data_IF_709837875236
#
_entry.id   IF_709837875236
#
_cell.length_a   1.000
_cell.length_b   1.000
_cell.length_c   1.000
_cell.angle_alpha   90.00
_cell.angle_beta   90.00
_cell.angle_gamma   90.00
#
_symmetry.space_group_name_H-M   'P 1'
#
loop_
_entity.id
_entity.type
_entity.pdbx_description
1 polymer ?
#
# COMPACT_ATOMS: atom_id res chain seq x y z
N UNK A 1 12.21 -33.71 -4.99
CA UNK A 1 12.52 -32.37 -4.17
C UNK A 1 11.25 -31.60 -3.95
N UNK A 2 10.20 -32.44 -2.74
CA UNK A 2 9.08 -32.19 -3.35
C UNK A 2 8.68 -30.85 -2.75
N UNK A 3 8.66 -29.70 -3.57
CA UNK A 3 8.04 -28.34 -2.54
C UNK A 3 7.09 -28.72 -1.61
N UNK A 4 7.20 -27.84 -0.49
CA UNK A 4 6.38 -27.77 0.67
C UNK A 4 4.70 -27.22 0.14
N UNK A 5 3.80 -27.65 0.49
CA UNK A 5 2.60 -26.45 0.28
C UNK A 5 2.56 -25.11 0.58
N UNK A 6 3.25 -25.02 1.86
CA UNK A 6 3.55 -23.54 2.07
C UNK A 6 4.31 -22.97 1.37
N UNK A 7 5.12 -23.35 0.84
CA UNK A 7 6.37 -22.43 -0.65
C UNK A 7 5.29 -22.55 -1.95
N UNK A 8 4.89 -23.41 -1.95
CA UNK A 8 3.83 -23.06 -2.93
C UNK A 8 2.68 -21.72 -2.94
N UNK A 9 2.40 -21.37 -1.57
CA UNK A 9 0.98 -20.27 -1.77
C UNK A 9 2.24 -19.07 -1.31
N UNK A 10 3.27 -18.79 -1.24
CA UNK A 10 4.16 -17.89 -1.39
C UNK A 10 4.58 -17.47 -3.01
N UNK A 11 4.86 -18.59 -3.42
CA UNK A 11 5.35 -18.59 -4.73
C UNK A 11 4.25 -18.42 -5.45
N UNK A 12 2.75 -18.69 -5.35
CA UNK A 12 1.85 -17.88 -6.34
C UNK A 12 1.08 -17.08 -6.14
N UNK A 13 1.42 -16.27 -4.97
CA UNK A 13 0.98 -15.27 -4.20
C UNK A 13 2.02 -13.91 -4.79
N UNK A 14 3.58 -14.86 -4.65
CA UNK A 14 4.94 -13.80 -5.33
C UNK A 14 5.05 -13.67 -7.21
N UNK A 15 4.06 -15.13 -7.70
CA UNK A 15 4.33 -15.10 -9.20
C UNK A 15 3.04 -14.37 -10.07
N UNK A 16 1.92 -13.41 -9.07
CA UNK A 16 0.84 -12.65 -9.31
C UNK A 16 1.77 -11.26 -9.63
N UNK A 17 2.58 -11.32 -9.26
CA UNK A 17 3.75 -10.18 -9.51
C UNK A 17 4.66 -10.57 -10.96
N UNK A 18 4.75 -11.45 -11.92
CA UNK A 18 5.81 -11.82 -12.17
C UNK A 18 5.29 -13.01 -13.50
N UNK A 19 3.96 -13.03 -13.83
CA UNK A 19 3.59 -13.21 -14.93
C UNK A 19 4.13 -13.05 -16.12
N UNK A 20 5.20 -13.28 -16.75
CA UNK A 20 5.16 -13.01 -18.49
C UNK A 20 3.60 -12.63 -19.33
N UNK A 21 3.57 -11.01 -19.54
CA UNK A 21 2.79 -11.10 -20.92
C UNK A 21 3.53 -9.79 -21.93
N UNK A 22 2.69 -9.82 -22.77
CA UNK A 22 2.68 -9.13 -23.57
C UNK A 22 2.31 -7.80 -23.19
N UNK A 23 3.12 -6.65 -23.46
CA UNK A 23 2.81 -5.23 -22.89
C UNK A 23 2.12 -4.75 -24.19
N UNK A 24 0.90 -3.87 -23.99
CA UNK A 24 -0.10 -3.48 -24.67
C UNK A 24 1.25 -2.23 -25.05
N UNK A 25 0.59 -1.53 -26.52
CA UNK A 25 1.40 -0.41 -27.01
C UNK A 25 0.40 0.80 -26.69
N UNK A 26 0.98 2.29 -26.91
CA UNK A 26 -0.21 3.47 -27.02
C UNK A 26 -1.27 3.27 -27.91
N UNK A 27 -0.72 3.08 -29.43
CA UNK A 27 -1.56 3.04 -30.14
C UNK A 27 -3.16 2.09 -30.08
N UNK A 28 -2.90 1.07 -29.52
CA UNK A 28 -3.74 -0.29 -29.24
C UNK A 28 -4.85 0.65 -27.83
N UNK A 29 -4.26 0.86 -26.69
CA UNK A 29 -4.41 1.64 -25.55
C UNK A 29 -5.36 2.54 -26.59
N UNK A 30 -5.01 3.89 -27.28
CA UNK A 30 -5.61 4.71 -27.70
C UNK A 30 -7.03 4.19 -28.67
N UNK A 31 -7.05 2.71 -29.56
CA UNK A 31 -8.01 2.40 -30.39
C UNK A 31 -8.89 1.71 -28.61
N UNK A 32 -8.36 1.12 -27.64
CA UNK A 32 -9.46 0.50 -27.01
C UNK A 32 -10.34 1.40 -26.01
N UNK A 33 -9.76 2.44 -25.08
CA UNK A 33 -10.18 3.85 -24.69
C UNK A 33 -11.65 4.12 -25.62
N UNK A 34 -10.79 4.27 -26.86
CA UNK A 34 -11.98 5.00 -27.79
C UNK A 34 -13.49 3.89 -28.20
N UNK A 35 -12.95 2.65 -28.46
CA UNK A 35 -14.06 1.54 -28.57
C UNK A 35 -14.66 1.40 -27.67
N UNK A 36 -14.55 1.39 -26.68
CA UNK A 36 -15.38 1.11 -25.16
C UNK A 36 -15.64 2.05 -24.54
N UNK A 37 -14.71 3.00 -24.02
CA UNK A 37 -15.04 4.41 -23.64
C UNK A 37 -15.70 5.63 -24.11
N UNK A 38 -15.87 5.92 -25.36
CA UNK A 38 -15.95 6.55 -26.52
C UNK A 38 -14.92 8.13 -26.15
N UNK A 39 -14.26 7.67 -25.64
CA UNK A 39 -12.93 9.18 -25.41
C UNK A 39 -11.77 9.05 -26.32
N UNK A 40 -11.84 10.02 -26.81
CA UNK A 40 -10.46 10.83 -27.31
C UNK A 40 -9.72 11.07 -26.76
N UNK A 41 -8.14 10.56 -26.95
CA UNK A 41 -6.95 11.79 -26.18
C UNK A 41 -5.72 11.02 -26.79
N UNK A 42 -4.85 12.16 -26.20
CA UNK A 42 -3.47 11.84 -25.49
C UNK A 42 -3.37 10.57 -24.90
N UNK A 43 -2.71 9.84 -25.62
CA UNK A 43 -2.35 8.22 -24.41
C UNK A 43 -1.00 8.38 -24.42
N UNK A 44 -0.28 8.16 -23.17
CA UNK A 44 0.93 8.33 -22.50
C UNK A 44 1.35 7.04 -21.75
N UNK A 45 2.18 5.78 -21.87
CA UNK A 45 2.01 4.65 -20.82
C UNK A 45 2.52 5.36 -19.37
N UNK A 46 2.55 5.16 -18.27
CA UNK A 46 3.18 4.94 -16.93
C UNK A 46 3.90 3.90 -16.90
N UNK A 47 4.99 4.03 -15.74
CA UNK A 47 6.03 3.34 -15.24
C UNK A 47 5.02 2.11 -14.28
N UNK A 48 4.53 0.92 -14.16
CA UNK A 48 4.30 0.33 -13.47
C UNK A 48 5.01 -0.84 -13.05
N UNK A 49 4.66 -1.71 -12.19
CA UNK A 49 5.02 -2.81 -12.09
C UNK A 49 4.66 -4.31 -12.61
N UNK A 50 3.39 -4.36 -12.77
CA UNK A 50 2.26 -5.37 -12.70
C UNK A 50 1.03 -5.24 -14.10
N UNK A 51 0.71 -4.00 -14.18
CA UNK A 51 -0.18 -3.81 -15.39
C UNK A 51 0.44 -3.22 -16.32
N UNK A 52 -0.25 -2.86 -17.66
CA UNK A 52 -0.55 -1.48 -18.18
C UNK A 52 -1.30 -0.80 -18.09
N UNK A 53 -0.47 0.30 -17.28
CA UNK A 53 -0.80 2.05 -17.03
C UNK A 53 -1.11 3.04 -18.03
N UNK A 54 -2.17 3.40 -18.45
CA UNK A 54 -1.33 4.66 -19.37
C UNK A 54 -2.55 6.24 -19.02
N UNK A 55 -2.21 6.95 -18.49
CA UNK A 55 -2.31 8.34 -18.87
C UNK A 55 -3.50 8.62 -19.92
N UNK A 56 -4.27 8.97 -20.03
CA UNK A 56 -5.48 9.71 -21.12
C UNK A 56 -5.51 10.93 -21.13
N UNK A 57 -5.62 12.09 -22.05
CA UNK A 57 -5.93 13.57 -21.87
C UNK A 57 -6.86 13.74 -22.96
N UNK A 58 -7.99 14.19 -22.63
CA UNK A 58 -8.65 14.88 -23.57
C UNK A 58 -8.03 16.04 -24.26
N UNK A 59 -9.00 16.86 -24.98
CA UNK A 59 -8.45 17.80 -25.89
C UNK A 59 -8.57 18.83 -24.94
N UNK A 60 -10.01 18.68 -23.58
CA UNK A 60 -10.87 19.46 -23.04
C UNK A 60 -9.52 19.92 -21.47
N UNK A 61 -8.59 19.09 -21.64
CA UNK A 61 -8.31 18.71 -20.24
C UNK A 61 -8.19 17.84 -19.40
N UNK A 62 -9.69 16.92 -19.45
CA UNK A 62 -9.68 15.92 -18.85
C UNK A 62 -8.80 15.00 -18.81
N UNK A 63 -8.51 14.30 -18.05
CA UNK A 63 -7.94 13.05 -17.72
C UNK A 63 -7.91 12.17 -16.63
N UNK A 64 -7.72 10.59 -17.23
CA UNK A 64 -8.14 9.60 -16.92
C UNK A 64 -7.02 8.56 -16.73
N UNK A 65 -6.85 7.64 -15.80
CA UNK A 65 -5.92 6.81 -15.79
C UNK A 65 -6.63 5.41 -16.14
N UNK A 66 -6.26 4.66 -17.43
CA UNK A 66 -6.52 3.74 -18.40
C UNK A 66 -5.35 2.41 -17.60
N UNK A 67 -5.84 1.54 -17.01
CA UNK A 67 -5.69 0.23 -16.25
C UNK A 67 -6.01 -1.17 -17.00
N UNK A 68 -5.11 -1.81 -17.88
CA UNK A 68 -5.67 -2.94 -17.99
C UNK A 68 -4.68 -3.73 -17.68
N UNK A 69 -5.42 -4.96 -17.03
CA UNK A 69 -4.56 -5.72 -15.76
C UNK A 69 -3.80 -6.86 -16.45
N UNK A 70 -2.93 -7.51 -15.52
CA UNK A 70 -1.98 -8.49 -16.38
C UNK A 70 -2.97 -9.98 -16.58
N UNK A 71 -2.95 -10.81 -17.63
CA UNK A 71 -3.72 -11.89 -17.73
C UNK A 71 -3.96 -12.60 -16.91
N UNK A 72 -2.64 -12.90 -15.53
CA UNK A 72 -2.90 -13.52 -14.57
C UNK A 72 -3.50 -13.15 -13.38
N UNK A 73 -3.44 -11.41 -13.16
CA UNK A 73 -4.55 -11.04 -12.44
C UNK A 73 -5.92 -11.56 -12.17
N UNK A 74 -6.25 -11.82 -11.40
CA UNK A 74 -7.90 -12.31 -10.93
C UNK A 74 -9.22 -11.35 -10.98
N UNK A 75 -9.78 -11.66 -11.44
CA UNK A 75 -10.96 -11.03 -11.78
C UNK A 75 -11.78 -10.43 -10.03
N UNK A 76 -11.85 -11.03 -9.24
CA UNK A 76 -12.31 -11.27 -8.20
C UNK A 76 -11.38 -10.35 -7.03
N UNK A 77 -10.23 -10.49 -7.44
CA UNK A 77 -9.31 -9.24 -6.85
C UNK A 77 -9.38 -7.51 -7.85
N UNK A 78 -9.68 -7.69 -8.86
CA UNK A 78 -10.29 -6.51 -9.68
C UNK A 78 -11.35 -5.79 -9.39
N UNK A 79 -12.32 -6.92 -9.07
CA UNK A 79 -13.61 -6.46 -8.50
C UNK A 79 -13.57 -5.58 -7.25
N UNK A 80 -13.05 -6.29 -6.54
CA UNK A 80 -13.18 -6.02 -4.84
C UNK A 80 -12.61 -4.03 -4.86
N UNK A 81 -11.54 -4.18 -5.99
CA UNK A 81 -10.72 -2.37 -6.03
C UNK A 81 -12.15 -1.86 -6.47
N UNK A 82 -13.20 -2.03 -7.28
CA UNK A 82 -13.66 -1.24 -8.51
C UNK A 82 -14.83 -0.98 -7.30
N UNK A 83 -15.19 -2.15 -6.63
CA UNK A 83 -16.55 -2.34 -5.72
C UNK A 83 -16.20 -1.28 -4.47
N UNK A 84 -15.09 -1.43 -3.87
CA UNK A 84 -14.61 -0.27 -2.81
C UNK A 84 -14.48 1.08 -3.60
N UNK A 85 -13.66 1.64 -4.61
CA UNK A 85 -14.04 2.47 -5.29
C UNK A 85 -15.81 3.54 -5.09
N UNK A 86 -16.38 2.52 -5.78
CA UNK A 86 -17.39 3.15 -5.46
C UNK A 86 -18.45 3.08 -4.26
N UNK A 87 -17.89 1.95 -3.30
CA UNK A 87 -18.14 2.23 -2.01
C UNK A 87 -18.00 3.75 -1.85
N UNK A 88 -16.75 3.75 -1.59
CA UNK A 88 -16.19 5.29 -1.02
C UNK A 88 -16.53 6.14 -1.39
N UNK A 89 -17.63 6.79 -3.47
CA UNK A 89 -18.05 7.68 -3.65
C UNK A 89 -19.72 7.94 -3.26
N UNK A 90 -19.92 7.11 -2.56
CA UNK A 90 -21.30 6.87 -1.85
C UNK A 90 -21.35 7.26 -0.35
N UNK A 91 -19.78 7.02 0.38
CA UNK A 91 -19.97 7.01 1.70
C UNK A 91 -19.34 8.28 1.55
N UNK A 92 -18.19 9.10 0.99
CA UNK A 92 -17.89 10.38 1.35
C UNK A 92 -17.67 10.65 -0.12
N UNK A 93 -18.33 11.69 -0.93
CA UNK A 93 -17.77 12.31 -2.10
C UNK A 93 -16.76 12.82 -2.24
N UNK A 94 -16.57 13.57 -0.93
CA UNK A 94 -14.91 14.42 -1.04
C UNK A 94 -14.48 14.48 -0.65
N UNK A 95 -13.66 12.83 -0.42
CA UNK A 95 -12.93 12.25 -0.61
C UNK A 95 -12.11 12.25 -1.88
N UNK A 96 -10.57 12.41 -1.59
CA UNK A 96 -9.83 12.31 -2.59
C UNK A 96 -9.14 11.11 -3.52
N UNK A 97 -10.21 10.18 -3.75
CA UNK A 97 -10.10 9.22 -4.70
C UNK A 97 -10.64 8.73 -5.47
N UNK A 98 -9.86 7.80 -6.82
CA UNK A 98 -10.22 7.95 -8.17
C UNK A 98 -11.70 7.42 -7.99
N UNK A 99 -12.52 7.98 -8.97
CA UNK A 99 -13.84 7.41 -9.59
C UNK A 99 -13.76 6.39 -10.38
N UNK A 100 -14.42 5.02 -10.66
CA UNK A 100 -14.77 4.41 -11.64
C UNK A 100 -15.17 5.12 -12.55
N UNK A 101 -14.41 5.54 -13.90
CA UNK A 101 -15.46 4.93 -15.28
C UNK A 101 -16.52 3.94 -15.68
N UNK A 102 -17.47 4.17 -15.84
CA UNK A 102 -18.23 2.95 -17.20
C UNK A 102 -17.97 3.14 -18.47
N UNK A 103 -18.01 2.57 -19.15
CA UNK A 103 -17.90 2.64 -20.49
C UNK A 103 -19.19 2.64 -21.32
N UNK A 104 -19.47 2.56 -22.50
CA UNK A 104 -20.54 3.06 -23.39
C UNK A 104 -21.51 1.75 -23.52
N UNK A 105 -21.41 0.47 -22.59
CA UNK A 105 -22.23 -0.44 -22.02
C UNK A 105 -22.74 0.02 -20.77
N UNK A 106 -22.56 1.00 -19.56
CA UNK A 106 -22.31 0.60 -18.53
C UNK A 106 -21.91 0.19 -17.45
N UNK A 107 -20.80 -1.44 -18.29
CA UNK A 107 -19.88 -2.04 -17.36
C UNK A 107 -18.66 -1.13 -16.81
N UNK A 108 -18.13 -1.27 -15.67
CA UNK A 108 -17.26 -0.65 -15.21
C UNK A 108 -15.77 -1.44 -14.83
N UNK A 109 -16.01 -2.83 -15.51
CA UNK A 109 -14.74 -3.88 -15.97
C UNK A 109 -15.59 -4.52 -17.22
N UNK A 110 -14.37 -4.08 -18.09
CA UNK A 110 -14.60 -4.61 -19.42
C UNK A 110 -13.38 -5.89 -19.88
N UNK A 111 -14.11 -7.19 -20.39
CA UNK A 111 -13.00 -8.09 -20.47
C UNK A 111 -12.84 -8.00 -22.45
N UNK A 112 -11.72 -7.91 -22.38
CA UNK A 112 -10.89 -7.85 -23.62
C UNK A 112 -10.32 -8.86 -24.09
N UNK A 113 -9.77 -9.05 -25.39
CA UNK A 113 -8.28 -9.84 -26.27
C UNK A 113 -8.01 -9.17 -26.48
N UNK A 114 -6.63 -8.60 -26.06
CA UNK A 114 -5.65 -7.44 -26.58
C UNK A 114 -5.38 -8.22 -27.74
N UNK A 115 -4.25 -7.11 -28.55
CA UNK A 115 -3.57 -7.70 -30.21
C UNK A 115 -2.79 -8.90 -29.99
N UNK A 116 -2.53 -9.50 -28.40
CA UNK A 116 -1.32 -10.43 -28.50
C UNK A 116 -1.81 -11.63 -28.20
N UNK A 117 -3.63 -11.62 -28.22
CA UNK A 117 -4.21 -13.05 -27.92
C UNK A 117 -4.56 -13.08 -26.53
N UNK A 118 -4.02 -12.26 -25.62
CA UNK A 118 -4.35 -12.46 -23.79
C UNK A 118 -5.70 -11.98 -23.59
N UNK A 119 -6.45 -13.27 -22.56
CA UNK A 119 -7.36 -12.20 -21.97
C UNK A 119 -7.26 -11.68 -21.06
N UNK A 120 -7.75 -10.03 -20.99
CA UNK A 120 -7.42 -9.32 -19.90
C UNK A 120 -8.83 -8.23 -19.09
N UNK A 121 -8.53 -7.39 -18.58
CA UNK A 121 -9.13 -6.74 -17.77
C UNK A 121 -8.95 -4.98 -17.83
N UNK A 122 -10.11 -4.38 -18.12
CA UNK A 122 -9.84 -2.95 -18.35
C UNK A 122 -10.83 -2.18 -17.64
N UNK A 123 -9.97 -1.30 -16.84
CA UNK A 123 -11.02 -0.31 -16.27
C UNK A 123 -10.52 1.30 -16.22
N UNK A 124 -11.58 1.64 -16.13
CA UNK A 124 -11.00 3.76 -16.70
C UNK A 124 -11.02 4.34 -15.31
N UNK A 125 -10.20 5.12 -14.61
CA UNK A 125 -10.54 5.65 -13.49
C UNK A 125 -10.33 7.33 -13.88
N UNK A 126 -10.53 8.21 -12.49
CA UNK A 126 -10.22 9.88 -13.04
C UNK A 126 -8.89 9.83 -12.61
N UNK A 127 -8.17 10.59 -13.32
CA UNK A 127 -6.68 10.92 -13.21
C UNK A 127 -6.97 12.02 -11.63
N UNK A 128 -6.02 11.90 -11.26
CA UNK A 128 -5.91 12.79 -9.49
C UNK A 128 -4.29 13.68 -9.92
N UNK A 129 -4.89 15.28 -9.86
CA UNK A 129 -3.92 15.87 -10.37
C UNK A 129 -2.88 16.53 -8.98
N UNK A 130 -1.67 16.53 -9.17
CA UNK A 130 -0.67 16.77 -8.05
C UNK A 130 0.76 16.06 -8.37
N UNK A 131 1.29 16.20 -7.40
CA UNK A 131 2.80 15.66 -7.54
C UNK A 131 2.53 14.19 -5.93
N UNK A 132 2.87 13.06 -6.76
CA UNK A 132 3.80 11.97 -5.56
C UNK A 132 4.41 12.29 -4.08
N UNK A 133 3.76 12.23 -3.03
CA UNK A 133 4.47 12.67 -1.60
C UNK A 133 5.72 12.45 -1.45
N UNK A 134 5.95 10.93 -2.23
CA UNK A 134 7.47 10.59 -2.33
C UNK A 134 8.44 12.12 -3.08
N UNK A 135 8.01 12.90 -3.64
CA UNK A 135 8.66 13.85 -4.18
C UNK A 135 8.71 14.96 -3.82
N UNK A 136 8.03 15.53 -2.43
CA UNK A 136 8.06 16.41 -2.05
C UNK A 136 8.46 16.23 -0.38
N UNK A 137 9.15 17.47 0.56
CA UNK A 137 9.08 17.53 1.29
C UNK A 137 7.70 18.05 2.01
N UNK A 138 7.43 17.17 3.07
CA UNK A 138 6.54 17.48 4.00
C UNK A 138 6.94 18.81 5.33
N UNK A 139 6.08 19.57 5.40
CA UNK A 139 6.41 19.86 6.48
C UNK A 139 5.62 19.49 8.01
N UNK A 140 5.34 19.40 8.96
CA UNK A 140 4.82 19.00 10.03
C UNK A 140 3.19 19.08 10.09
N UNK A 141 2.54 20.10 9.87
CA UNK A 141 1.60 20.34 9.38
C UNK A 141 0.71 19.71 8.51
N UNK A 142 1.42 19.51 7.36
CA UNK A 142 1.37 19.09 6.11
C UNK A 142 0.81 17.07 6.48
N UNK A 143 1.98 17.07 7.16
CA UNK A 143 1.90 15.35 7.60
C UNK A 143 0.86 14.87 8.80
N UNK A 144 0.52 15.79 9.45
CA UNK A 144 -0.94 16.17 9.81
C UNK A 144 -2.08 16.03 9.18
N UNK A 145 -1.80 16.67 8.19
CA UNK A 145 -2.80 16.55 6.92
C UNK A 145 -2.85 15.04 6.20
N UNK A 146 -1.92 14.53 6.23
CA UNK A 146 -1.47 13.11 5.87
C UNK A 146 -2.09 12.12 6.28
N UNK A 147 -2.06 11.95 8.04
CA UNK A 147 -2.82 11.11 9.04
C UNK A 147 -4.35 11.64 8.93
N UNK A 148 -4.57 12.82 8.69
CA UNK A 148 -6.29 13.15 8.81
C UNK A 148 -6.78 12.58 7.51
N UNK A 149 -6.40 12.38 6.45
CA UNK A 149 -6.81 11.41 5.32
C UNK A 149 -6.78 10.00 5.60
N UNK A 150 -5.89 9.68 5.82
CA UNK A 150 -5.91 8.22 6.11
C UNK A 150 -7.07 8.04 7.25
N UNK A 151 -6.85 9.08 8.37
CA UNK A 151 -8.77 8.14 9.34
C UNK A 151 -9.94 8.60 8.17
N UNK A 152 -9.44 9.95 7.89
CA UNK A 152 -11.01 9.94 6.84
C UNK A 152 -11.49 8.45 6.03
N UNK A 153 -10.25 8.15 5.16
CA UNK A 153 -10.42 6.70 3.83
C UNK A 153 -10.68 5.87 5.23
N UNK A 154 -10.30 5.20 6.13
CA UNK A 154 -10.52 4.11 7.38
C UNK A 154 -11.90 4.69 7.36
N UNK A 155 -12.36 6.03 8.33
CA UNK A 155 -14.25 5.70 8.24
C UNK A 155 -14.96 5.95 7.01
N UNK A 156 -14.82 6.30 6.22
CA UNK A 156 -15.73 6.06 4.98
C UNK A 156 -14.99 4.73 4.25
N UNK A 157 -14.39 3.68 4.66
CA UNK A 157 -14.33 2.53 4.22
C UNK A 157 -15.06 1.32 5.65
N UNK A 158 -15.33 2.10 6.56
CA UNK A 158 -15.87 1.32 7.28
C UNK A 158 -17.30 0.27 7.26
N UNK A 159 -17.47 -0.74 7.11
CA UNK A 159 -18.84 -1.51 6.91
C UNK A 159 -18.78 -2.07 5.30
N UNK A 160 -17.41 -1.83 4.32
CA UNK A 160 -17.21 -2.40 3.51
C UNK A 160 -17.02 -3.97 3.53
N UNK A 161 -17.82 -4.59 2.89
CA UNK A 161 -17.38 -5.99 3.03
C UNK A 161 -17.34 -6.52 1.04
N UNK A 162 -16.57 -7.62 1.39
CA UNK A 162 -16.08 -8.11 0.04
C UNK A 162 -15.55 -9.55 0.00
N UNK A 163 -15.82 -10.54 -0.51
CA UNK A 163 -15.64 -12.05 -0.13
C UNK A 163 -13.81 -11.96 -0.51
N UNK A 164 -13.01 -11.38 -1.80
CA UNK A 164 -12.27 -11.44 -2.17
C UNK A 164 -11.20 -10.51 -1.17
N UNK A 165 -11.29 -9.87 0.21
CA UNK A 165 -10.78 -8.83 0.56
C UNK A 165 -10.34 -9.94 1.73
N UNK A 166 -10.56 -11.14 1.54
CA UNK A 166 -10.11 -12.03 2.60
C UNK A 166 -8.71 -13.16 2.01
N UNK A 167 -8.46 -12.44 0.85
CA UNK A 167 -7.36 -12.89 1.00
C UNK A 167 -5.82 -12.90 1.29
N UNK A 168 -5.16 -13.79 1.05
CA UNK A 168 -3.52 -13.74 1.42
C UNK A 168 -2.69 -13.02 1.03
N UNK A 169 -2.39 -11.89 1.36
CA UNK A 169 -1.46 -10.64 0.96
C UNK A 169 0.02 -11.13 1.37
N UNK A 170 0.95 -11.23 0.88
CA UNK A 170 2.37 -11.21 1.39
C UNK A 170 2.79 -9.69 2.10
N UNK A 171 2.37 -8.64 1.37
CA UNK A 171 3.01 -7.41 1.80
C UNK A 171 1.57 -7.11 3.21
N UNK A 172 0.73 -7.99 3.90
CA UNK A 172 -0.21 -7.29 4.87
C UNK A 172 0.76 -8.31 6.13
N UNK A 173 1.04 -7.51 6.52
CA UNK A 173 2.05 -7.71 8.02
C UNK A 173 1.46 -8.45 8.84
N UNK A 174 -0.04 -8.90 9.49
CA UNK A 174 -0.19 -10.27 9.64
C UNK A 174 0.15 -11.42 9.35
N UNK A 175 0.34 -11.20 7.97
CA UNK A 175 0.97 -12.82 7.70
C UNK A 175 2.49 -12.55 7.61
N UNK A 176 3.59 -11.96 8.56
CA UNK A 176 4.83 -12.07 8.47
C UNK A 176 5.51 -13.24 8.79
N UNK A 177 4.41 -14.35 9.73
CA UNK A 177 4.96 -15.23 10.03
C UNK A 177 5.16 -16.92 8.79
N UNK A 178 4.49 -16.15 7.82
CA UNK A 178 4.49 -16.90 6.33
C UNK A 178 5.79 -16.86 5.58
N UNK A 179 6.22 -15.41 5.92
CA UNK A 179 7.75 -14.99 5.00
C UNK A 179 8.90 -15.34 5.59
N UNK A 180 8.81 -16.34 6.99
CA UNK A 180 9.72 -17.36 7.58
C UNK A 180 10.82 -18.26 6.40
N UNK A 181 10.04 -18.61 5.46
CA UNK A 181 10.68 -19.39 4.40
C UNK A 181 11.58 -18.40 3.64
N UNK A 182 11.57 -17.50 3.49
CA UNK A 182 12.15 -16.34 2.55
C UNK A 182 13.57 -16.14 2.79
N UNK A 183 14.06 -16.20 5.09
CA UNK A 183 15.04 -16.01 5.13
C UNK A 183 16.34 -16.99 4.73
N UNK A 184 15.82 -17.97 3.79
CA UNK A 184 16.69 -18.82 3.60
C UNK A 184 17.80 -18.27 1.92
N UNK A 185 16.88 -16.68 1.59
CA UNK A 185 17.27 -16.82 0.36
C UNK A 185 17.87 -14.47 0.34
N UNK A 186 18.39 -14.90 1.75
CA UNK A 186 19.14 -13.33 2.01
C UNK A 186 20.43 -13.77 2.30
N UNK A 187 21.39 -13.79 1.35
CA UNK A 187 22.92 -14.16 1.91
C UNK A 187 23.92 -13.96 2.58
N UNK A 188 23.24 -12.53 2.70
CA UNK A 188 24.27 -11.86 3.72
C UNK A 188 24.19 -12.29 5.45
N UNK A 189 25.24 -12.96 6.25
CA UNK A 189 24.72 -13.58 7.30
C UNK A 189 24.59 -12.52 8.66
N UNK A 190 24.81 -11.42 8.92
CA UNK A 190 24.52 -10.56 10.03
C UNK A 190 23.02 -9.75 9.24
N UNK A 191 22.55 -9.45 7.85
CA UNK A 191 21.28 -9.09 7.20
C UNK A 191 20.48 -10.49 7.81
N UNK A 192 20.95 -11.49 7.36
CA UNK A 192 20.23 -12.70 7.60
C UNK A 192 19.84 -12.87 9.15
N UNK A 193 20.41 -12.21 10.29
CA UNK A 193 20.96 -12.68 11.61
C UNK A 193 19.97 -11.56 11.98
N UNK A 194 19.79 -10.75 11.62
CA UNK A 194 19.15 -9.15 11.95
C UNK A 194 18.11 -9.54 11.50
N UNK A 195 17.50 -10.14 10.50
CA UNK A 195 15.90 -9.93 10.31
C UNK A 195 15.60 -11.37 11.08
N UNK A 196 15.90 -12.80 11.29
CA UNK A 196 16.06 -13.47 11.79
C UNK A 196 15.36 -13.01 13.53
N UNK A 197 16.14 -12.00 14.34
CA UNK A 197 16.09 -11.63 15.47
C UNK A 197 14.79 -10.80 15.25
N UNK A 198 14.84 -9.60 14.51
CA UNK A 198 13.05 -9.28 14.16
C UNK A 198 12.16 -9.73 14.22
N UNK A 199 12.02 -10.81 13.19
CA UNK A 199 10.65 -11.73 12.80
C UNK A 199 10.69 -12.62 14.36
N UNK A 200 11.66 -13.04 14.90
CA UNK A 200 11.38 -13.95 16.18
C UNK A 200 10.60 -12.80 17.52
N UNK A 201 11.11 -11.77 17.40
CA UNK A 201 10.61 -10.71 18.22
C UNK A 201 9.46 -10.36 17.96
N UNK A 202 8.91 -9.97 16.38
CA UNK A 202 7.90 -9.63 16.12
C UNK A 202 6.49 -10.71 16.56
N UNK A 203 7.05 -11.77 16.34
CA UNK A 203 6.36 -13.04 16.37
C UNK A 203 5.87 -13.54 17.90
N UNK A 204 6.42 -12.93 18.62
CA UNK A 204 6.03 -12.91 20.42
C UNK A 204 4.62 -11.94 20.77
N UNK A 205 4.12 -11.64 19.25
CA UNK A 205 3.04 -10.71 19.56
C UNK A 205 1.81 -10.63 18.64
N UNK A 206 1.98 -12.04 17.93
CA UNK A 206 1.09 -13.19 16.91
C UNK A 206 -0.24 -12.89 17.54
N UNK A 207 -0.46 -13.58 18.28
CA UNK A 207 -1.78 -13.48 19.07
C UNK A 207 -3.08 -12.43 19.47
N UNK A 208 -1.67 -11.58 20.47
CA UNK A 208 -2.36 -10.37 20.00
C UNK A 208 -2.38 -9.29 18.69
N UNK A 209 -1.77 -9.23 17.98
CA UNK A 209 -1.73 -9.10 16.52
C UNK A 209 -3.12 -9.41 15.81
N UNK A 210 -3.35 -10.50 16.08
CA UNK A 210 -4.75 -11.52 15.09
C UNK A 210 -5.59 -10.90 16.26
N UNK A 211 -5.39 -10.50 17.49
CA UNK A 211 -6.89 -9.97 18.26
C UNK A 211 -7.24 -9.02 17.93
N UNK A 212 -6.92 -8.09 17.13
CA UNK A 212 -6.71 -6.70 16.70
C UNK A 212 -7.98 -6.35 15.83
N UNK A 213 -9.13 -5.07 16.45
CA UNK A 213 -10.03 -4.63 15.39
C UNK A 213 -9.49 -5.12 14.34
N UNK A 214 -10.21 -5.46 13.21
CA UNK A 214 -10.18 -5.55 11.91
C UNK A 214 -11.14 -5.44 10.59
N UNK A 215 -10.60 -4.34 9.52
CA UNK A 215 -11.86 -3.92 8.44
C UNK A 215 -10.82 -4.04 7.40
N UNK A 216 -11.79 -4.28 6.13
CA UNK A 216 -11.33 -3.82 5.16
C UNK A 216 -10.71 -2.38 4.68
N UNK A 217 -9.01 -2.37 4.72
CA UNK A 217 -8.45 -1.29 4.44
C UNK A 217 -7.20 -1.02 3.03
N UNK A 218 -6.95 -0.24 3.38
CA UNK A 218 -6.20 0.31 1.79
C UNK A 218 -4.64 -0.62 1.74
N UNK A 219 -4.11 -0.82 3.01
CA UNK A 219 -2.76 -1.74 3.53
C UNK A 219 -1.57 -1.01 2.70
N UNK A 220 -1.52 -0.36 1.76
CA UNK A 220 -0.21 0.48 1.21
C UNK A 220 -0.55 1.92 1.19
N UNK A 221 -0.94 2.33 2.61
CA UNK A 221 -1.01 3.63 2.13
C UNK A 221 0.55 4.37 2.68
N UNK A 222 1.43 4.00 0.96
CA UNK A 222 2.96 4.60 1.38
C UNK A 222 2.58 6.21 0.32
N UNK A 223 3.72 6.81 0.51
CA UNK A 223 4.51 8.25 0.30
C UNK A 223 3.98 8.10 -1.39
N UNK A 224 4.31 7.26 -2.34
CA UNK A 224 4.03 7.37 -3.68
C UNK A 224 2.70 7.75 -4.63
N UNK A 225 1.82 6.65 -3.02
CA UNK A 225 0.12 6.33 -3.65
C UNK A 225 -0.70 7.35 -3.14
N UNK A 226 0.08 8.53 -2.48
CA UNK A 226 -0.62 9.76 -1.82
C UNK A 226 -0.29 10.84 -3.03
N UNK A 227 -1.13 11.75 -3.31
CA UNK A 227 -0.91 12.51 -4.26
C UNK A 227 -1.08 14.11 -3.45
N UNK A 228 -0.36 15.06 -3.67
CA UNK A 228 -0.24 16.13 -2.80
C UNK A 228 0.09 17.50 -3.67
N UNK A 229 -1.01 18.56 -3.42
CA UNK A 229 -0.70 19.71 -3.89
C UNK A 229 -0.30 20.87 -2.55
N UNK A 230 1.12 21.51 -2.90
CA UNK A 230 1.53 22.55 -1.80
C UNK A 230 1.18 24.10 -2.21
N UNK A 231 0.07 24.42 -2.99
CA UNK A 231 -0.48 25.73 -3.31
C UNK A 231 -2.04 25.34 -2.75
N UNK A 232 -2.58 24.17 -2.59
CA UNK A 232 -3.83 24.08 -1.48
C UNK A 232 -3.61 23.99 -0.16
N UNK A 233 -5.01 24.52 0.28
CA UNK A 233 -5.43 24.41 1.46
C UNK A 233 -5.28 23.06 1.88
N UNK A 234 -6.21 22.46 1.20
CA UNK A 234 -5.99 20.89 1.37
C UNK A 234 -4.68 20.34 0.63
N UNK A 235 -3.86 19.78 1.36
CA UNK A 235 -2.64 19.79 0.76
C UNK A 235 -2.91 18.36 0.04
N UNK A 236 -2.95 17.12 0.78
CA UNK A 236 -3.52 15.81 0.01
C UNK A 236 -4.69 15.85 -0.50
N UNK A 237 -4.51 15.47 -2.27
CA UNK A 237 -5.35 15.78 -3.07
C UNK A 237 -5.83 14.50 -3.98
N UNK A 238 -5.23 13.35 -3.64
CA UNK A 238 -5.03 11.79 -4.25
C UNK A 238 -4.73 10.81 -3.25
N UNK A 239 -5.26 9.92 -3.13
CA UNK A 239 -4.81 8.75 -2.51
C UNK A 239 -5.43 7.47 -3.75
N UNK A 240 -3.99 6.86 -4.29
CA UNK A 240 -4.48 6.20 -5.44
C UNK A 240 -3.56 4.59 -5.11
N UNK A 241 -4.05 3.62 -6.06
CA UNK A 241 -4.04 2.04 -5.91
C UNK A 241 -4.47 1.47 -4.70
N UNK A 242 -5.43 1.29 -4.86
CA UNK A 242 -6.24 0.52 -3.97
C UNK A 242 -6.20 -1.34 -4.25
N UNK A 243 -4.82 -1.77 -5.18
CA UNK A 243 -4.54 -3.08 -5.65
C UNK A 243 -4.11 -3.78 -3.97
N UNK A 244 -4.14 -3.74 -3.46
CA UNK A 244 -3.26 -4.38 -2.08
C UNK A 244 -4.33 -4.30 -0.58
N UNK A 245 -5.52 -3.88 -1.45
CA UNK A 245 -6.89 -3.77 -0.59
C UNK A 245 -7.05 -5.34 0.12
N UNK A 246 -7.42 -4.88 1.40
CA UNK A 246 -7.93 -6.21 2.31
C UNK A 246 -8.06 -6.38 3.68
N UNK A 247 -8.97 -7.29 4.07
CA UNK A 247 -9.45 -7.24 5.54
C UNK A 247 -8.56 -7.78 6.53
N UNK A 248 -7.89 -6.42 6.98
CA UNK A 248 -6.85 -6.47 8.07
C UNK A 248 -7.12 -5.61 9.71
N UNK A 249 -5.90 -6.15 10.31
CA UNK A 249 -6.11 -4.60 11.76
C UNK A 249 -6.20 -3.30 10.84
N UNK A 250 -6.99 -2.67 11.82
CA UNK A 250 -6.95 -1.21 11.53
C UNK A 250 -5.53 -0.52 11.54
N UNK A 251 -4.82 -1.59 13.04
CA UNK A 251 -3.26 -0.45 13.11
C UNK A 251 -2.52 -0.62 11.85
N UNK A 252 -2.46 -1.51 10.71
CA UNK A 252 -1.81 -1.80 9.76
C UNK A 252 -1.61 -0.58 8.82
N UNK A 253 -2.69 -0.16 8.73
CA UNK A 253 -2.61 1.19 7.63
C UNK A 253 -2.02 2.21 8.38
N UNK A 254 -1.78 2.32 9.46
CA UNK A 254 -1.45 3.64 10.11
C UNK A 254 0.09 2.93 10.42
N UNK A 255 0.29 1.82 10.71
CA UNK A 255 1.96 0.91 10.90
C UNK A 255 2.30 1.36 9.25
N UNK A 256 2.03 1.26 7.90
CA UNK A 256 1.99 1.79 7.26
C UNK A 256 2.61 3.00 6.32
N UNK A 257 1.46 4.29 6.94
CA UNK A 257 1.74 5.67 6.99
C UNK A 257 2.68 6.13 7.86
N UNK A 258 3.21 5.16 8.80
CA UNK A 258 4.33 5.42 9.75
C UNK A 258 5.62 5.39 9.46
N UNK A 259 5.44 3.78 8.79
CA UNK A 259 7.10 2.44 8.32
C UNK A 259 7.50 4.43 7.26
N UNK A 260 6.49 4.87 6.51
CA UNK A 260 6.95 5.73 4.87
C UNK A 260 7.79 7.60 5.61
N UNK A 261 7.35 7.21 7.21
CA UNK A 261 8.00 8.26 7.71
C UNK A 261 9.23 8.54 8.22
N UNK A 262 9.78 7.11 8.38
CA UNK A 262 10.63 6.82 9.08
C UNK A 262 12.01 7.43 8.29
N UNK A 263 13.20 7.45 8.83
CA UNK A 263 14.31 8.47 7.77
C UNK A 263 14.77 7.64 7.37
N UNK A 264 15.84 7.97 6.37
CA UNK A 264 16.04 7.14 4.93
C UNK A 264 17.32 6.74 5.34
N UNK A 265 18.17 7.41 5.88
CA UNK A 265 19.67 7.54 6.32
C UNK A 265 19.76 6.83 7.89
N UNK A 266 18.93 6.45 8.34
CA UNK A 266 19.00 6.02 9.92
C UNK A 266 20.35 5.11 10.43
N UNK A 267 20.59 4.37 9.20
CA UNK A 267 21.77 3.56 9.24
C UNK A 267 23.31 4.24 9.26
N UNK A 268 23.38 5.08 8.40
CA UNK A 268 24.39 6.42 8.53
C UNK A 268 24.28 7.46 9.55
N UNK A 269 23.21 8.54 10.16
CA UNK A 269 22.72 9.04 11.03
C UNK A 269 21.86 8.59 12.09
N UNK A 270 21.64 7.34 12.64
CA UNK A 270 20.90 7.28 14.07
C UNK A 270 20.22 7.82 14.80
N UNK A 271 18.47 8.45 14.59
CA UNK A 271 17.88 9.39 15.08
C UNK A 271 17.56 9.01 16.54
N UNK A 272 17.85 10.07 17.59
CA UNK A 272 17.01 9.65 19.15
C UNK A 272 15.79 9.25 18.86
N UNK A 273 14.85 9.87 18.21
CA UNK A 273 13.66 9.19 17.89
C UNK A 273 13.37 8.93 16.17
N UNK A 274 13.47 7.63 16.04
CA UNK A 274 12.96 7.24 14.77
C UNK A 274 11.57 7.48 14.26
N UNK A 275 10.69 7.81 15.62
CA UNK A 275 9.13 8.08 15.03
C UNK A 275 8.36 9.76 14.83
N UNK A 276 9.74 10.34 15.05
CA UNK A 276 9.70 11.85 15.12
C UNK A 276 8.65 12.44 14.07
N UNK A 277 8.77 11.86 12.80
CA UNK A 277 7.61 12.44 11.99
C UNK A 277 6.52 11.95 11.81
N UNK A 278 6.62 10.65 12.11
CA UNK A 278 5.59 9.52 12.03
C UNK A 278 4.30 10.18 13.40
N UNK A 279 5.14 10.82 14.90
CA UNK A 279 4.00 11.60 15.15
C UNK A 279 3.36 12.27 15.14
N UNK A 280 3.19 13.45 13.75
CA UNK A 280 2.52 14.32 13.19
C UNK A 280 1.61 13.49 12.69
N UNK A 281 2.08 12.46 11.49
CA UNK A 281 0.92 11.85 10.89
C UNK A 281 -0.19 10.95 11.71
N UNK A 282 0.70 10.50 13.37
CA UNK A 282 -0.70 9.96 14.06
C UNK A 282 -1.41 10.90 14.93
N UNK A 283 -0.76 11.96 15.11
CA UNK A 283 -1.52 13.20 15.61
C UNK A 283 -2.74 13.67 14.75
N UNK A 284 -2.64 14.36 13.78
CA UNK A 284 -3.44 14.20 12.43
C UNK A 284 -4.35 13.14 12.76
N UNK A 285 -4.22 12.05 12.39
CA UNK A 285 -4.89 10.64 12.44
C UNK A 285 -6.01 10.25 13.60
N UNK A 286 -5.27 10.54 14.79
CA UNK A 286 -6.26 10.61 16.13
C UNK A 286 -7.18 11.54 16.58
N UNK A 287 -7.06 12.58 15.75
CA UNK A 287 -7.58 14.14 15.46
C UNK A 287 -9.55 13.72 15.09
N UNK A 288 -9.38 12.52 14.02
CA UNK A 288 -10.67 12.04 13.43
C UNK A 288 -10.82 10.60 14.04
N UNK A 289 -10.30 9.93 14.08
CA UNK A 289 -10.15 8.74 13.85
C UNK A 289 -9.43 7.61 15.20
N UNK A 290 -10.15 7.19 16.41
CA UNK A 290 -9.72 6.03 17.20
C UNK A 290 -8.75 4.68 17.02
N UNK A 291 -7.35 4.84 17.98
CA UNK A 291 -6.99 3.52 17.99
C UNK A 291 -7.24 3.08 19.46
N UNK A 292 -7.51 2.19 19.86
CA UNK A 292 -7.50 1.57 21.17
C UNK A 292 -5.97 1.52 21.73
N UNK A 293 -5.95 0.89 22.80
CA UNK A 293 -4.77 1.08 24.01
C UNK A 293 -4.10 -0.03 23.56
N UNK A 294 -4.46 -1.31 22.83
CA UNK A 294 -3.73 -2.50 22.18
C UNK A 294 -2.91 -1.94 21.18
N UNK A 295 -3.88 -1.39 20.46
CA UNK A 295 -3.51 -0.95 18.69
C UNK A 295 -2.20 -0.02 18.86
N UNK A 296 -2.20 0.72 19.84
CA UNK A 296 -1.09 2.01 20.05
C UNK A 296 -0.10 1.06 20.77
N UNK A 297 0.02 0.46 21.77
CA UNK A 297 1.12 -0.46 22.18
C UNK A 297 1.37 -1.38 21.09
N UNK A 298 1.28 -2.31 19.74
CA UNK A 298 1.24 -2.56 18.87
C UNK A 298 2.07 -1.92 17.98
N UNK A 299 1.90 -0.73 17.99
CA UNK A 299 1.78 -0.16 16.89
C UNK A 299 3.21 0.16 16.42
N UNK A 300 4.47 0.22 17.41
CA UNK A 300 5.56 0.30 16.40
C UNK A 300 6.35 -1.17 16.08
N UNK A 301 5.45 -2.29 16.61
CA UNK A 301 5.99 -3.38 16.57
C UNK A 301 5.58 -4.05 15.14
N UNK A 302 4.02 -3.48 14.69
CA UNK A 302 4.01 -3.55 13.36
C UNK A 302 4.63 -2.81 12.61
N UNK A 303 4.87 -1.48 12.72
CA UNK A 303 5.94 -0.69 11.89
C UNK A 303 7.23 -1.80 11.30
N UNK A 304 7.76 -2.30 12.63
CA UNK A 304 9.09 -3.21 13.07
C UNK A 304 8.85 -4.65 11.59
N UNK A 305 7.70 -5.24 11.91
CA UNK A 305 7.04 -6.08 10.90
C UNK A 305 6.89 -5.32 8.94
N UNK A 306 6.82 -4.55 9.27
CA UNK A 306 6.66 -3.72 8.02
C UNK A 306 7.73 -3.95 7.04
N UNK A 307 8.76 -3.41 8.16
CA UNK A 307 10.17 -3.15 7.67
C UNK A 307 10.73 -4.11 7.28
N UNK A 308 9.93 -5.84 8.32
CA UNK A 308 11.39 -7.03 7.92
C UNK A 308 10.16 -7.54 6.43
N UNK A 309 9.11 -7.77 6.75
CA UNK A 309 8.36 -7.37 5.09
C UNK A 309 8.89 -7.07 4.37
N UNK A 310 9.24 -6.03 3.96
CA UNK A 310 9.36 -5.09 2.74
C UNK A 310 11.01 -5.61 2.64
N UNK A 311 12.05 -5.97 3.37
CA UNK A 311 12.97 -6.41 3.23
C UNK A 311 13.22 -7.66 2.80
N UNK A 312 12.48 -8.94 3.30
CA UNK A 312 11.92 -9.93 2.81
C UNK A 312 11.71 -10.32 1.19
N UNK A 313 10.82 -9.50 1.13
CA UNK A 313 10.04 -9.53 0.31
C UNK A 313 10.91 -8.78 -1.45
N UNK A 314 11.59 -7.94 -0.73
CA UNK A 314 12.32 -7.46 -1.51
C UNK A 314 13.44 -7.69 -2.35
N UNK A 315 14.33 -9.01 -1.38
CA UNK A 315 15.32 -9.44 -1.57
C UNK A 315 15.58 -10.83 -2.34
N UNK A 316 14.23 -11.23 -1.93
CA UNK A 316 13.41 -12.59 -2.65
C UNK A 316 13.64 -11.72 -4.02
N UNK A 317 12.44 -11.40 -4.41
CA UNK A 317 12.17 -10.58 -5.30
C UNK A 317 13.28 -10.64 -6.52
N UNK A 318 14.80 -9.52 -5.79
CA UNK A 318 15.49 -9.13 -6.68
C UNK A 318 16.32 -9.93 -7.55
N UNK A 319 16.34 -11.16 -6.19
CA UNK A 319 17.22 -12.39 -6.62
C UNK A 319 16.49 -12.81 -7.66
N UNK A 320 15.01 -13.30 -7.90
CA UNK A 320 13.90 -13.95 -8.88
C UNK A 320 14.62 -13.39 -10.64
N UNK A 321 14.43 -11.64 -9.71
CA UNK A 321 14.53 -11.24 -11.62
C UNK A 321 15.59 -9.84 -11.15
N UNK A 322 16.70 -10.39 -11.43
CA UNK A 322 18.43 -9.83 -11.78
C UNK A 322 18.01 -8.59 -12.49
N UNK A 323 17.81 -8.72 -13.08
CA UNK A 323 17.67 -7.46 -14.29
C UNK A 323 17.27 -6.41 -13.87
N UNK A 324 15.94 -6.63 -12.66
CA UNK A 324 15.27 -5.23 -12.06
C UNK A 324 15.85 -5.16 -10.66
N UNK A 325 16.92 -5.70 -10.00
CA UNK A 325 17.12 -5.96 -8.70
C UNK A 325 17.31 -4.47 -8.63
N UNK A 326 18.43 -3.43 -9.08
CA UNK A 326 18.74 -2.26 -8.33
C UNK A 326 17.59 -1.49 -7.96
N UNK A 327 16.39 -1.58 -9.09
CA UNK A 327 15.34 -0.94 -8.88
C UNK A 327 14.47 -1.46 -7.49
N UNK A 328 13.76 -2.85 -7.31
CA UNK A 328 13.36 -3.42 -6.37
C UNK A 328 14.15 -3.63 -4.92
N UNK A 329 15.39 -2.93 -5.29
CA UNK A 329 16.26 -2.61 -3.78
C UNK A 329 16.22 -1.12 -3.38
N UNK A 330 15.77 -0.36 -4.15
CA UNK A 330 15.54 0.94 -3.55
C UNK A 330 15.23 1.09 -1.95
N UNK A 331 14.44 0.59 -1.67
CA UNK A 331 13.89 0.76 -0.45
C UNK A 331 14.10 -0.39 1.02
N UNK A 332 15.24 -1.55 0.26
CA UNK A 332 15.88 -1.91 1.18
C UNK A 332 16.87 -1.93 2.03
N UNK A 333 17.91 -0.93 1.67
CA UNK A 333 18.88 0.07 2.36
C UNK A 333 18.88 0.15 3.46
N UNK A 334 17.62 1.17 3.48
CA UNK A 334 17.09 2.09 4.86
C UNK A 334 16.57 1.05 5.40
N UNK A 335 16.14 0.20 5.48
CA UNK A 335 15.36 -0.53 6.36
C UNK A 335 16.69 -1.28 7.18
N UNK A 336 17.57 -1.49 6.69
CA UNK A 336 18.95 -2.40 7.83
C UNK A 336 18.80 -1.03 8.97
N UNK A 337 18.97 0.12 8.63
CA UNK A 337 19.08 1.04 9.95
C UNK A 337 17.88 1.21 10.95
N UNK A 338 16.82 1.40 9.99
CA UNK A 338 15.65 1.69 11.01
C UNK A 338 15.26 -0.06 11.59
N UNK A 339 15.40 -1.33 11.38
CA UNK A 339 15.52 -2.58 12.25
C UNK A 339 16.60 -2.47 13.16
N UNK A 340 17.68 -1.92 12.81
CA UNK A 340 18.62 -2.14 13.99
C UNK A 340 18.42 -1.08 14.86
N UNK A 341 17.50 -0.02 14.42
CA UNK A 341 17.72 1.24 15.52
C UNK A 341 16.25 0.53 16.45
N UNK A 342 15.06 -0.30 16.11
CA UNK A 342 13.67 -0.78 16.84
C UNK A 342 14.30 -2.23 17.47
N UNK A 343 15.71 -2.76 16.94
CA UNK A 343 16.01 -3.86 17.84
C UNK A 343 16.32 -3.43 18.62
N UNK A 344 17.36 -2.41 19.14
CA UNK A 344 18.44 -1.69 20.05
C UNK A 344 17.57 -1.40 21.60
N UNK A 345 15.96 -1.49 21.49
CA UNK A 345 15.29 -0.88 22.49
C UNK A 345 14.29 -2.13 22.87
N UNK A 346 13.97 -1.96 24.22
CA UNK A 346 13.12 -3.36 24.90
C UNK A 346 12.09 -3.05 24.42
N UNK A 347 11.36 -4.51 24.27
CA UNK A 347 9.55 -4.64 23.73
C UNK A 347 8.57 -3.38 24.59
N UNK A 348 9.55 -3.42 25.85
CA UNK A 348 8.38 -2.44 26.87
C UNK A 348 8.62 -0.78 26.34
N UNK A 349 9.68 -0.81 26.65
CA UNK A 349 10.04 1.15 25.63
C UNK A 349 9.30 1.13 24.65
N UNK A 350 9.50 0.50 23.21
CA UNK A 350 8.77 0.50 22.20
C UNK A 350 7.24 0.49 22.33
N UNK A 351 6.21 0.11 23.35
CA UNK A 351 5.32 -0.41 22.92
C UNK A 351 4.61 1.46 24.04
N UNK A 352 5.74 1.61 24.61
CA UNK A 352 5.36 2.71 24.93
C UNK A 352 5.19 4.10 24.17
N UNK A 353 5.94 3.72 23.19
CA UNK A 353 6.30 4.86 22.06
C UNK A 353 5.29 5.89 21.65
N UNK A 354 4.00 5.48 21.87
CA UNK A 354 2.88 6.08 21.74
C UNK A 354 1.37 6.20 22.54
N UNK A 355 1.74 5.99 23.64
CA UNK A 355 0.96 5.62 24.70
C UNK A 355 0.48 7.27 25.41
N UNK A 356 1.50 8.05 25.29
CA UNK A 356 1.22 9.52 25.97
C UNK A 356 0.41 10.47 24.76
N UNK A 357 -0.33 9.47 23.62
CA UNK A 357 -0.70 10.11 22.79
C UNK A 357 -2.38 9.83 22.46
N UNK A 358 -2.51 8.85 23.27
CA UNK A 358 -3.68 8.59 23.67
C UNK A 358 -4.72 9.64 24.42
N UNK A 359 -5.51 10.14 23.24
CA UNK A 359 -6.37 11.47 24.05
C UNK A 359 -6.78 11.23 25.57
N UNK A 360 -6.93 12.22 26.65
CA UNK A 360 -7.01 12.14 28.12
C UNK A 360 -8.76 11.92 27.39
N UNK A 361 -8.97 11.02 28.38
CA UNK A 361 -10.89 10.72 28.29
C UNK A 361 -11.58 11.83 28.82
N UNK A 362 -11.76 12.73 27.91
CA UNK A 362 -12.64 14.12 28.38
C UNK A 362 -13.38 14.65 27.25
N UNK A 363 -14.66 14.55 27.51
CA UNK A 363 -15.80 14.98 27.08
C UNK A 363 -16.57 14.61 26.18
N UNK A 364 -16.70 13.22 25.76
CA UNK A 364 -17.61 13.30 24.69
C UNK A 364 -19.10 14.01 25.13
N UNK A 365 -18.91 14.82 24.24
CA UNK A 365 -20.13 15.58 24.23
C UNK A 365 -21.87 14.64 23.26
N UNK A 366 -22.41 14.24 24.24
CA UNK A 366 -23.58 13.25 23.35
C UNK A 366 -24.10 14.10 22.16
#
# INVERSE_FOLDING_TARGET
MAIRSDDMNIIQAGNDLAAEFISMGDDEASRLVRSHFGIEGRIRRLATEKDDTFRLTEMTGRQYILKVANPAEPEDEIALQIALLNFLQQADDSLPVPAVIADVRGQTLARITDTAGQQRYVRLLTYLAGTPLDSVAASPRQREQVGEALARLRLAMAGFEHPAAHRMLLWDVKNLANLQPLLASVDDIEQRRLLKRGMARFLRFSDRIQALPCQVLHNDFSQSNIIVDSGRRDFVTGIIDFGDTVYTAVAVDVATALLNQLPRDAAANPPDDLFADGRDVLRGYLRLASLNREELALLPHLVMGRVIARTLITLWRARRFPDNARYILRNTEPGWGQLAWLLARSSDELSQTFMSMIPSSGEHHD
#
